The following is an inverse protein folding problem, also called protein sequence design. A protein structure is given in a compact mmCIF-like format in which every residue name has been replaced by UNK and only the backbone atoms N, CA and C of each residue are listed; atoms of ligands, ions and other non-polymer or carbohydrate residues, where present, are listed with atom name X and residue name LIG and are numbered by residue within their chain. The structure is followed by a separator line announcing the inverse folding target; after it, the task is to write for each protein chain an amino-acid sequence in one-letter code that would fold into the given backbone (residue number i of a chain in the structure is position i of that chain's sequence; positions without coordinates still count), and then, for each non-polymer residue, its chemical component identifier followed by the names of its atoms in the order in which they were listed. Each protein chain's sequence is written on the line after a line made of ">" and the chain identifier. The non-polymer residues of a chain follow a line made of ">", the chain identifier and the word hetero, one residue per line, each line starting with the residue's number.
data_IF_846426090007
#
_entry.id   IF_846426090007
#
_cell.length_a   1.000
_cell.length_b   1.000
_cell.length_c   1.000
_cell.angle_alpha   90.00
_cell.angle_beta   90.00
_cell.angle_gamma   90.00
#
_symmetry.space_group_name_H-M   'P 1'
#
loop_
_entity.id
_entity.type
_entity.pdbx_description
1 polymer ?
#
# COMPACT_ATOMS: atom_id res chain seq x y z
N UNK A 1 5.02 -9.96 10.05
CA UNK A 1 4.85 -10.53 9.42
C UNK A 1 3.05 -11.53 9.93
N UNK A 2 3.83 -11.65 11.31
CA UNK A 2 2.44 -12.76 12.56
C UNK A 2 0.71 -12.08 12.24
N UNK A 3 1.00 -10.82 12.43
CA UNK A 3 0.05 -9.82 12.43
C UNK A 3 -1.05 -9.53 11.17
N UNK A 4 0.16 -9.71 10.22
CA UNK A 4 -0.51 -9.29 8.48
C UNK A 4 -0.67 -10.41 7.49
N UNK A 5 0.45 -11.47 7.39
CA UNK A 5 0.72 -12.42 6.54
C UNK A 5 0.00 -13.75 6.42
N UNK A 6 0.58 -13.82 8.27
CA UNK A 6 -0.26 -15.24 8.43
C UNK A 6 -1.80 -15.37 9.02
N UNK A 7 -2.05 -14.14 9.22
CA UNK A 7 -3.85 -13.73 9.47
C UNK A 7 -4.49 -13.68 8.87
N UNK A 8 -3.82 -13.66 7.82
CA UNK A 8 -4.32 -13.49 6.40
C UNK A 8 -4.79 -14.88 5.82
N UNK A 9 -3.85 -15.60 5.94
CA UNK A 9 -3.84 -16.96 5.01
C UNK A 9 -4.47 -17.74 6.22
N UNK A 10 -4.31 -17.68 7.58
CA UNK A 10 -5.30 -18.50 8.24
C UNK A 10 -7.06 -17.80 8.05
N UNK A 11 -7.40 -16.56 7.49
CA UNK A 11 -8.59 -16.43 7.18
C UNK A 11 -9.20 -16.81 5.88
N UNK A 12 -8.48 -17.14 4.87
CA UNK A 12 -8.29 -17.71 4.16
C UNK A 12 -8.64 -18.94 4.00
N UNK A 13 -8.01 -20.32 4.33
CA UNK A 13 -7.84 -20.92 5.10
C UNK A 13 -9.46 -21.34 5.97
N UNK A 14 -9.55 -20.43 6.98
CA UNK A 14 -10.87 -20.91 7.70
C UNK A 14 -11.90 -20.73 7.19
N UNK A 15 -12.14 -19.29 6.39
CA UNK A 15 -13.62 -19.45 5.96
C UNK A 15 -13.29 -19.80 4.03
N UNK A 16 -12.91 -20.88 3.62
CA UNK A 16 -12.54 -20.99 2.53
C UNK A 16 -12.59 -20.25 1.31
N UNK A 17 -12.04 -19.07 1.25
CA UNK A 17 -12.03 -18.30 0.27
C UNK A 17 -11.24 -18.24 -0.72
N UNK A 18 -11.53 -18.37 -1.82
CA UNK A 18 -11.21 -18.69 -3.15
C UNK A 18 -10.27 -17.41 -3.94
N UNK A 19 -10.74 -15.94 -3.48
CA UNK A 19 -10.42 -14.95 -4.12
C UNK A 19 -10.03 -13.88 -2.99
N UNK A 20 -9.20 -13.36 -2.59
CA UNK A 20 -9.33 -11.83 -1.76
C UNK A 20 -8.82 -10.76 -2.21
N UNK A 21 -9.88 -9.33 -2.56
CA UNK A 21 -9.59 -8.18 -2.93
C UNK A 21 -8.43 -7.32 -2.21
N UNK A 22 -7.58 -6.56 -3.44
CA UNK A 22 -6.79 -5.66 -2.60
C UNK A 22 -6.76 -4.39 -3.92
N UNK A 23 -6.04 -3.04 -3.33
CA UNK A 23 -5.96 -2.39 -3.86
C UNK A 23 -4.51 -1.88 -4.37
N UNK A 24 -3.75 -2.81 -4.39
CA UNK A 24 -2.85 -2.71 -5.26
C UNK A 24 -2.64 -2.90 -6.53
N UNK A 25 -1.68 -1.78 -6.86
CA UNK A 25 -1.28 -0.97 -8.15
C UNK A 25 0.21 -1.06 -8.82
N UNK A 26 0.14 -1.62 -9.69
CA UNK A 26 1.84 -1.34 -10.79
C UNK A 26 2.33 -0.49 -10.96
N UNK A 27 1.81 0.76 -10.69
CA UNK A 27 2.25 2.04 -10.28
C UNK A 27 3.15 2.40 -9.11
N UNK A 28 2.90 1.87 -7.73
CA UNK A 28 3.14 1.73 -6.38
C UNK A 28 4.63 1.48 -6.64
N UNK A 29 4.87 0.02 -6.85
CA UNK A 29 6.47 -0.14 -6.86
C UNK A 29 6.54 -1.27 -7.90
N UNK A 30 8.01 -1.24 -8.13
CA UNK A 30 8.77 -2.25 -9.22
C UNK A 30 8.27 -3.60 -9.13
N UNK A 31 8.55 -4.11 -8.21
CA UNK A 31 8.06 -5.79 -7.63
C UNK A 31 6.58 -5.71 -7.96
N UNK A 32 5.87 -4.90 -8.18
CA UNK A 32 3.84 -5.17 -8.44
C UNK A 32 4.14 -4.79 -9.86
N UNK A 33 5.43 -4.68 -10.95
CA UNK A 33 5.02 -4.44 -12.35
C UNK A 33 4.82 -5.57 -13.17
N UNK A 34 4.70 -6.80 -12.43
CA UNK A 34 4.36 -7.86 -12.94
C UNK A 34 3.71 -8.80 -12.40
N UNK A 35 2.68 -8.40 -11.61
CA UNK A 35 1.47 -8.67 -11.23
C UNK A 35 0.43 -8.16 -11.79
N UNK A 36 -1.00 -8.58 -12.20
CA UNK A 36 -1.54 -8.55 -13.16
C UNK A 36 -3.48 -8.57 -12.13
N UNK A 37 -4.25 -8.04 -12.42
CA UNK A 37 -5.84 -7.87 -12.25
C UNK A 37 -6.18 -9.28 -11.17
N UNK A 38 -5.96 -10.17 -12.11
CA UNK A 38 -6.00 -11.68 -11.60
C UNK A 38 -4.44 -12.65 -11.16
N UNK A 39 -4.21 -12.38 -9.83
CA UNK A 39 -2.66 -12.44 -9.44
C UNK A 39 -2.98 -14.29 -8.35
N UNK A 40 -2.16 -15.28 -8.94
CA UNK A 40 -2.77 -16.24 -8.66
C UNK A 40 -1.60 -17.05 -7.52
N UNK A 41 -2.48 -17.24 -6.66
CA UNK A 41 -1.19 -18.11 -5.80
C UNK A 41 -1.49 -19.49 -5.62
N UNK A 42 -0.76 -20.44 -5.46
CA UNK A 42 -0.86 -22.00 -5.28
C UNK A 42 -0.90 -21.92 -3.82
N UNK A 43 -1.19 -23.43 -3.96
CA UNK A 43 -1.83 -24.29 -2.51
C UNK A 43 -1.07 -23.65 -1.01
N UNK A 44 -0.19 -22.97 -1.39
CA UNK A 44 1.18 -22.48 -0.40
C UNK A 44 1.02 -21.42 -0.06
N UNK A 45 -0.32 -20.55 -1.09
CA UNK A 45 -0.55 -18.99 -0.48
C UNK A 45 0.62 -18.39 -1.89
N UNK A 46 1.39 -18.88 -2.15
CA UNK A 46 3.05 -18.50 -3.25
C UNK A 46 2.38 -17.62 -4.19
N UNK A 47 2.60 -16.58 -4.34
CA UNK A 47 2.97 -16.14 -6.26
C UNK A 47 4.03 -16.59 -6.57
N UNK A 48 3.47 -17.16 -7.54
CA UNK A 48 4.62 -17.60 -9.29
C UNK A 48 4.61 -16.86 -10.06
N UNK A 49 5.17 -15.88 -10.30
CA UNK A 49 5.43 -15.63 -11.61
C UNK A 49 5.46 -16.16 -13.19
N UNK A 50 6.12 -16.79 -13.18
CA UNK A 50 6.10 -18.05 -13.98
C UNK A 50 4.64 -18.53 -14.66
N UNK A 51 3.73 -18.65 -13.61
CA UNK A 51 2.46 -19.51 -13.90
C UNK A 51 1.51 -18.58 -14.18
N UNK A 52 1.67 -16.86 -14.39
CA UNK A 52 1.28 -15.89 -14.08
C UNK A 52 0.43 -15.81 -15.73
N UNK A 53 -0.60 -15.73 -15.84
CA UNK A 53 -1.65 -15.52 -16.91
C UNK A 53 -1.25 -14.22 -17.50
N UNK A 54 -1.43 -13.72 -19.07
CA UNK A 54 -1.23 -12.69 -19.07
C UNK A 54 -3.25 -12.34 -19.41
N UNK A 55 -2.65 -11.16 -18.98
CA UNK A 55 -4.18 -10.18 -19.57
C UNK A 55 -3.85 -9.45 -20.56
N UNK A 56 -4.00 -9.93 -22.00
CA UNK A 56 -3.55 -9.08 -22.82
C UNK A 56 -5.16 -8.67 -23.67
N UNK A 57 -5.24 -7.81 -24.45
CA UNK A 57 -6.88 -6.91 -24.67
C UNK A 57 -7.71 -7.53 -23.96
N UNK A 58 -7.66 -7.40 -22.69
CA UNK A 58 -8.84 -7.76 -21.94
C UNK A 58 -9.72 -8.67 -21.66
N UNK A 59 -9.07 -9.93 -21.92
CA UNK A 59 -9.14 -10.94 -22.14
C UNK A 59 -8.31 -11.57 -20.36
N UNK A 60 -9.54 -12.39 -19.81
CA UNK A 60 -9.11 -12.73 -18.10
C UNK A 60 -9.35 -14.14 -18.06
N UNK A 61 -8.47 -14.81 -17.49
CA UNK A 61 -8.78 -16.00 -17.32
C UNK A 61 -8.47 -16.25 -15.93
N UNK A 62 -9.41 -16.62 -15.12
CA UNK A 62 -9.82 -16.79 -13.45
C UNK A 62 -10.35 -18.58 -12.63
N UNK A 63 -10.12 -19.17 -14.10
CA UNK A 63 -9.55 -20.48 -13.83
C UNK A 63 -8.98 -20.89 -12.77
N UNK A 64 -9.36 -21.42 -11.58
CA UNK A 64 -8.09 -21.81 -10.46
C UNK A 64 -8.57 -23.44 -10.30
N UNK A 65 -7.44 -24.54 -9.96
CA UNK A 65 -8.02 -25.30 -9.66
C UNK A 65 -8.02 -25.74 -7.98
N UNK A 66 -8.03 -27.03 -7.56
CA UNK A 66 -8.27 -27.32 -6.28
C UNK A 66 -6.78 -26.88 -5.14
N UNK A 67 -7.21 -25.79 -4.37
CA UNK A 67 -6.39 -25.51 -3.12
C UNK A 67 -5.27 -24.40 -3.74
N UNK A 68 -5.84 -23.94 -5.08
CA UNK A 68 -5.24 -22.57 -5.48
C UNK A 68 -6.24 -21.67 -4.89
N UNK A 69 -5.67 -19.96 -5.19
CA UNK A 69 -6.64 -19.23 -4.87
C UNK A 69 -6.06 -18.03 -5.42
N UNK A 70 -6.72 -16.83 -5.72
CA UNK A 70 -6.69 -15.41 -6.68
C UNK A 70 -6.60 -14.15 -5.28
N UNK A 71 -5.21 -13.29 -5.99
CA UNK A 71 -5.52 -11.88 -5.55
C UNK A 71 -5.83 -10.86 -6.60
N UNK A 72 -7.34 -10.52 -6.26
CA UNK A 72 -8.16 -9.40 -7.24
C UNK A 72 -7.48 -7.81 -6.97
N UNK A 73 -7.38 -7.58 -7.92
CA UNK A 73 -6.72 -6.11 -8.22
C UNK A 73 -7.27 -5.13 -9.38
N UNK A 74 -8.15 -5.06 -8.59
CA UNK A 74 -9.54 -4.04 -9.99
C UNK A 74 -8.79 -2.51 -10.19
N UNK A 75 -7.74 -2.11 -9.50
CA UNK A 75 -7.05 -0.94 -10.17
C UNK A 75 -5.74 -1.24 -10.26
N UNK A 76 -5.34 -1.98 -10.71
CA UNK A 76 -3.80 -2.70 -10.67
C UNK A 76 -2.60 -1.84 -11.73
N UNK A 77 -3.91 -1.28 -12.93
CA UNK A 77 -3.45 0.03 -13.84
C UNK A 77 -3.57 1.14 -13.96
N UNK A 78 -4.23 1.45 -12.27
CA UNK A 78 -4.34 2.86 -11.95
C UNK A 78 -2.94 3.30 -11.50
N UNK A 79 -3.05 4.44 -11.92
CA UNK A 79 -1.54 5.62 -11.31
C UNK A 79 -2.30 6.26 -9.83
N UNK A 80 -1.27 6.61 -9.40
CA UNK A 80 -1.82 7.45 -8.49
C UNK A 80 -2.48 8.73 -8.48
N UNK A 81 -2.75 9.65 -9.55
CA UNK A 81 -3.43 10.41 -9.74
C UNK A 81 -4.89 10.06 -10.30
N UNK A 82 -4.81 9.02 -11.28
CA UNK A 82 -6.26 8.89 -11.68
C UNK A 82 -7.21 8.08 -10.51
N UNK A 83 -6.63 7.70 -9.01
CA UNK A 83 -6.99 7.39 -7.65
C UNK A 83 -8.10 8.90 -7.47
N UNK A 84 -7.20 9.81 -7.48
CA UNK A 84 -7.44 10.97 -6.93
C UNK A 84 -8.21 11.60 -7.84
N UNK A 85 -8.18 11.42 -9.05
CA UNK A 85 -9.49 12.26 -9.83
C UNK A 85 -10.52 11.39 -10.00
N UNK A 86 -10.84 10.07 -9.82
CA UNK A 86 -11.62 9.79 -9.22
C UNK A 86 -12.59 9.82 -7.95
N UNK A 87 -11.61 10.05 -7.09
CA UNK A 87 -12.21 10.49 -5.70
C UNK A 87 -12.97 11.45 -5.69
N UNK A 88 -12.22 12.37 -6.57
CA UNK A 88 -12.93 14.12 -6.99
C UNK A 88 -14.38 13.47 -7.53
N UNK A 89 -14.02 13.10 -8.70
CA UNK A 89 -15.40 12.71 -9.69
C UNK A 89 -16.17 12.26 -8.80
N UNK A 90 -16.06 11.26 -8.26
CA UNK A 90 -17.26 10.26 -7.27
C UNK A 90 -17.79 10.94 -6.03
N UNK A 91 -16.78 12.03 -6.00
CA UNK A 91 -17.16 12.45 -3.92
C UNK A 91 -17.37 11.69 -2.70
N UNK A 92 -16.19 10.81 -3.12
CA UNK A 92 -15.80 9.95 -2.38
C UNK A 92 -15.43 10.33 -1.04
N UNK A 93 -15.89 10.01 0.24
CA UNK A 93 -15.13 10.53 1.11
C UNK A 93 -13.71 9.80 1.87
N UNK A 94 -12.62 10.45 2.04
CA UNK A 94 -11.72 10.14 2.54
C UNK A 94 -11.26 10.44 3.50
N UNK A 95 -10.21 9.40 4.36
CA UNK A 95 -9.75 9.56 5.68
C UNK A 95 -8.82 11.12 5.77
N UNK A 96 -9.16 12.28 7.17
CA UNK A 96 -8.86 13.12 7.17
C UNK A 96 -7.83 13.08 7.45
N UNK A 97 -6.30 11.96 7.51
CA UNK A 97 -4.81 11.81 7.23
C UNK A 97 -4.25 12.15 5.80
N UNK A 98 -5.13 11.94 4.75
CA UNK A 98 -4.98 12.40 3.84
C UNK A 98 -4.82 13.73 3.26
N UNK A 99 -5.61 14.80 4.30
CA UNK A 99 -5.07 16.23 4.15
C UNK A 99 -3.86 16.65 5.15
N UNK A 100 -3.56 18.21 4.56
CA UNK A 100 -2.50 18.07 5.76
C UNK A 100 -2.84 18.94 6.68
N UNK A 101 -2.28 18.79 7.66
CA UNK A 101 -2.86 19.38 9.04
C UNK A 101 -1.92 19.63 10.10
N UNK A 102 -2.18 20.48 11.07
CA UNK A 102 -0.46 20.86 11.77
C UNK A 102 -0.98 19.43 12.68
N UNK A 103 0.35 18.81 12.75
CA UNK A 103 0.36 17.48 13.89
C UNK A 103 1.62 17.41 14.73
N UNK A 104 1.58 16.71 15.91
CA UNK A 104 3.17 16.41 16.07
C UNK A 104 3.78 15.24 15.52
N UNK A 105 5.04 15.07 15.27
CA UNK A 105 5.64 14.23 14.91
C UNK A 105 7.10 14.06 15.25
N UNK A 106 7.95 12.60 15.04
CA UNK A 106 9.43 12.65 15.12
C UNK A 106 10.06 12.81 14.19
N UNK A 107 11.15 12.80 13.59
CA UNK A 107 11.75 12.46 12.58
C UNK A 107 12.76 11.46 13.08
N UNK A 108 12.43 9.97 12.40
CA UNK A 108 13.35 9.16 12.89
C UNK A 108 13.71 8.21 11.96
N UNK A 109 14.88 8.50 11.21
CA UNK A 109 15.68 7.27 10.29
C UNK A 109 15.47 8.17 8.89
N UNK A 110 14.91 9.70 8.85
CA UNK A 110 14.81 10.78 7.71
C UNK A 110 13.52 10.50 7.01
N UNK A 111 12.66 9.77 8.31
CA UNK A 111 10.98 9.57 8.11
C UNK A 111 10.21 10.45 9.03
N UNK A 112 9.52 11.08 8.85
CA UNK A 112 8.58 11.84 9.73
C UNK A 112 7.47 10.58 9.95
N UNK A 113 7.25 10.62 11.38
CA UNK A 113 6.64 9.45 11.85
C UNK A 113 4.94 10.21 12.56
N UNK A 114 4.30 10.50 12.81
CA UNK A 114 3.16 11.26 13.47
C UNK A 114 3.14 10.23 14.62
N UNK A 115 3.58 11.61 15.66
CA UNK A 115 2.76 11.00 17.36
C UNK A 115 1.45 11.05 17.62
N UNK A 116 0.44 10.31 17.39
CA UNK A 116 -0.97 9.82 17.37
C UNK A 116 -1.36 9.73 19.37
N UNK A 117 -0.76 9.24 19.74
CA UNK A 117 -0.76 9.32 21.35
C UNK A 117 0.53 8.11 22.03
N UNK A 118 0.11 8.61 23.46
CA UNK A 118 1.20 7.66 24.40
C UNK A 118 1.60 6.46 24.56
N UNK A 119 0.88 5.58 23.61
CA UNK A 119 1.66 4.24 23.26
C UNK A 119 3.02 4.16 22.35
N UNK A 120 3.48 5.52 21.31
CA UNK A 120 4.27 5.44 20.92
C UNK A 120 5.59 5.62 21.80
N UNK A 121 6.60 5.06 22.01
CA UNK A 121 7.51 5.29 22.53
C UNK A 121 8.41 6.30 21.45
N UNK A 122 9.04 7.26 22.28
CA UNK A 122 10.24 7.73 21.95
C UNK A 122 11.16 7.23 21.67
N UNK A 123 12.43 7.44 20.80
CA UNK A 123 13.89 6.81 20.76
C UNK A 123 14.53 8.13 21.83
N UNK A 124 15.65 7.57 22.73
CA UNK A 124 16.73 8.44 23.37
C UNK A 124 17.30 9.35 22.29
N UNK A 125 16.99 10.89 22.53
CA UNK A 125 17.17 11.98 21.46
C UNK A 125 15.76 12.37 20.97
N UNK A 126 14.92 12.16 20.63
CA UNK A 126 13.97 12.21 20.06
C UNK A 126 13.11 13.59 20.25
N UNK A 127 13.02 14.20 19.54
CA UNK A 127 11.93 15.47 19.47
C UNK A 127 10.67 15.77 19.05
N UNK A 128 9.46 16.02 19.89
CA UNK A 128 8.26 15.73 19.29
C UNK A 128 8.43 17.27 18.33
N UNK A 129 7.87 17.90 17.24
CA UNK A 129 8.40 18.72 16.47
C UNK A 129 6.42 18.82 16.26
N UNK A 130 5.96 19.61 15.41
CA UNK A 130 4.61 20.25 15.12
C UNK A 130 4.99 21.19 13.79
N UNK A 131 3.91 20.83 13.29
CA UNK A 131 3.54 21.26 11.51
C UNK A 131 3.20 20.96 10.61
N UNK A 132 2.90 21.22 9.59
CA UNK A 132 1.72 20.71 8.59
C UNK A 132 2.48 19.25 7.96
N UNK A 133 1.57 18.21 8.09
CA UNK A 133 1.69 16.83 7.06
C UNK A 133 1.05 16.51 6.96
N UNK A 134 0.77 15.34 5.96
CA UNK A 134 -0.32 14.24 5.33
C UNK A 134 0.40 13.51 5.14
N UNK A 135 -0.11 11.87 4.97
CA UNK A 135 0.15 11.15 4.42
C UNK A 135 -0.34 10.88 2.54
N UNK A 136 0.36 10.05 2.12
CA UNK A 136 0.23 9.78 0.32
C UNK A 136 -0.23 8.45 0.64
N UNK A 137 0.02 7.60 1.36
CA UNK A 137 -0.50 6.67 1.81
C UNK A 137 -0.76 5.77 3.17
N UNK A 138 -1.74 5.09 3.04
CA UNK A 138 -2.37 4.57 4.97
C UNK A 138 -1.45 3.58 4.64
N UNK A 139 -1.03 3.03 6.08
CA UNK A 139 -0.81 1.16 6.29
C UNK A 139 -0.84 1.76 7.57
N UNK A 140 -0.07 0.69 8.34
CA UNK A 140 0.06 0.59 10.09
C UNK A 140 1.26 1.26 10.67
N UNK A 141 0.47 1.93 11.74
CA UNK A 141 0.93 2.78 12.69
C UNK A 141 2.18 2.12 13.87
N UNK A 142 3.58 2.19 13.61
CA UNK A 142 3.98 3.53 13.24
C UNK A 142 4.75 3.11 11.59
N UNK A 143 4.37 2.43 11.04
CA UNK A 143 5.31 2.39 10.00
C UNK A 143 4.74 2.90 8.65
N UNK A 144 4.22 3.96 8.81
CA UNK A 144 3.13 5.10 7.58
C UNK A 144 4.56 6.07 8.32
N UNK A 145 5.25 6.21 7.46
CA UNK A 145 5.27 7.76 7.38
C UNK A 145 4.71 9.03 6.68
N UNK A 146 5.04 10.26 7.01
CA UNK A 146 4.17 11.47 6.93
C UNK A 146 4.91 12.36 5.88
N UNK A 147 4.41 13.30 5.32
CA UNK A 147 5.33 14.41 4.18
C UNK A 147 4.77 15.83 4.77
N UNK A 148 5.97 16.37 4.95
CA UNK A 148 5.61 17.94 5.02
C UNK A 148 4.95 18.50 3.62
N UNK A 149 3.59 18.71 3.73
CA UNK A 149 2.84 19.72 2.66
C UNK A 149 1.97 20.66 3.04
N UNK A 150 1.29 21.63 2.06
CA UNK A 150 0.52 22.24 2.81
C UNK A 150 -1.14 21.75 1.55
N UNK A 151 -1.12 20.65 1.34
CA UNK A 151 -2.24 20.60 0.64
C UNK A 151 -3.28 19.72 1.27
N UNK A 152 -4.21 20.72 1.93
CA UNK A 152 -5.61 20.49 2.93
C UNK A 152 -7.01 20.13 2.00
N UNK A 153 -6.68 20.41 0.70
CA UNK A 153 -7.86 20.06 -0.19
C UNK A 153 -7.55 18.71 -1.24
N UNK A 154 -8.07 18.47 -1.76
CA UNK A 154 -8.58 17.81 -2.85
C UNK A 154 -7.70 17.91 -3.86
N UNK A 155 -8.13 19.46 -4.38
CA UNK A 155 -7.66 19.81 -5.24
C UNK A 155 -6.01 19.96 -5.20
N UNK A 156 -5.59 20.58 -3.76
CA UNK A 156 -4.32 20.77 -4.06
C UNK A 156 -3.66 19.12 -3.67
N UNK A 157 -4.12 18.37 -3.08
CA UNK A 157 -3.55 17.03 -3.05
C UNK A 157 -3.08 16.47 -4.89
N UNK A 158 -4.28 17.04 -5.73
CA UNK A 158 -3.99 16.57 -6.86
C UNK A 158 -2.70 17.15 -8.00
N UNK A 159 -2.48 18.48 -7.13
CA UNK A 159 -1.80 19.36 -8.07
C UNK A 159 -0.23 18.56 -7.49
N UNK A 160 -0.08 18.42 -6.40
CA UNK A 160 0.96 18.10 -5.56
C UNK A 160 1.16 16.85 -6.15
N UNK A 161 0.60 15.63 -6.28
CA UNK A 161 0.42 14.48 -6.92
C UNK A 161 1.12 14.37 -8.47
N UNK A 162 0.63 15.48 -9.22
CA UNK A 162 1.29 16.05 -10.52
C UNK A 162 2.48 16.21 -10.70
N UNK A 163 3.18 17.46 -9.53
CA UNK A 163 4.28 17.44 -9.26
C UNK A 163 5.21 17.03 -9.21
N UNK A 164 5.09 15.38 -8.13
CA UNK A 164 5.82 14.64 -7.90
C UNK A 164 6.41 13.36 -8.78
N UNK A 165 7.82 13.55 -8.51
CA UNK A 165 8.47 13.40 -9.44
C UNK A 165 8.93 11.41 -8.47
N UNK A 166 8.72 11.17 -6.97
CA UNK A 166 8.38 9.91 -6.18
C UNK A 166 7.55 9.22 -6.17
N UNK A 167 7.48 7.93 -5.94
CA UNK A 167 6.15 7.23 -5.93
C UNK A 167 5.68 7.54 -4.48
N UNK A 168 4.31 7.39 -4.16
CA UNK A 168 3.65 7.12 -2.72
C UNK A 168 4.04 6.42 -1.59
N UNK A 169 4.60 5.50 -1.92
CA UNK A 169 5.49 4.48 -1.54
C UNK A 169 6.93 4.95 -0.58
N UNK A 170 7.45 5.79 -1.02
CA UNK A 170 8.89 6.59 -0.73
C UNK A 170 8.81 6.75 1.08
N UNK A 171 7.70 6.85 1.32
CA UNK A 171 7.53 7.78 2.89
C UNK A 171 6.89 6.29 3.65
N UNK A 172 6.70 5.22 3.07
CA UNK A 172 6.91 4.02 3.94
C UNK A 172 7.88 3.39 4.61
N UNK A 173 7.95 3.27 6.07
CA UNK A 173 9.44 2.86 6.84
C UNK A 173 9.64 1.51 6.55
N UNK A 174 8.87 0.73 6.69
CA UNK A 174 8.79 -0.68 6.84
C UNK A 174 9.35 -1.32 5.24
N UNK A 175 9.54 -0.43 4.22
CA UNK A 175 10.10 -0.81 2.80
C UNK A 175 11.53 0.07 2.68
N UNK A 176 11.85 0.69 3.56
CA UNK A 176 13.59 1.12 3.71
C UNK A 176 14.22 0.47 4.39
N UNK A 177 13.41 -0.68 5.29
CA UNK A 177 14.53 -1.91 6.16
C UNK A 177 14.64 -2.97 5.32
N UNK A 178 14.40 -3.46 3.95
CA UNK A 178 14.48 -4.64 3.10
C UNK A 178 15.13 -4.47 1.92
N UNK A 179 15.40 -2.97 1.14
CA UNK A 179 16.21 -3.41 -0.24
C UNK A 179 14.81 -3.43 -1.31
N UNK A 180 15.00 -3.25 -2.45
CA UNK A 180 14.19 -3.58 -3.30
C UNK A 180 13.23 -4.99 -3.28
N UNK A 181 14.09 -6.24 -2.98
CA UNK A 181 13.44 -7.43 -3.18
C UNK A 181 12.81 -7.81 -2.31
N UNK A 182 11.95 -7.02 -0.81
CA UNK A 182 11.38 -7.21 0.22
C UNK A 182 9.73 -7.42 0.03
N UNK A 183 9.21 -7.04 -1.23
CA UNK A 183 8.07 -7.11 -1.31
C UNK A 183 8.32 -8.36 -2.43
N UNK A 184 9.17 -8.31 -2.95
CA UNK A 184 8.90 -10.12 -3.59
C UNK A 184 9.42 -10.80 -2.87
N UNK A 185 10.20 -11.17 -1.76
CA UNK A 185 10.34 -11.85 -0.88
C UNK A 185 8.87 -12.71 0.05
N UNK A 186 7.81 -10.88 -0.01
CA UNK A 186 6.65 -11.24 1.05
C UNK A 186 5.69 -11.75 0.05
N UNK A 187 5.13 -11.13 -1.10
CA UNK A 187 4.63 -12.15 -2.29
C UNK A 187 4.80 -13.81 -2.32
N UNK A 188 6.39 -14.32 -2.23
CA UNK A 188 6.48 -15.76 -2.12
C UNK A 188 5.92 -16.06 -0.72
N UNK A 189 5.99 -15.50 0.21
CA UNK A 189 5.60 -15.68 1.81
C UNK A 189 3.71 -15.75 1.90
N UNK A 190 3.10 -15.50 1.21
CA UNK A 190 1.79 -15.48 0.18
C UNK A 190 0.95 -13.69 1.04
N UNK A 191 1.64 -12.77 1.05
CA UNK A 191 1.38 -11.43 1.41
C UNK A 191 0.71 -11.25 0.01
N UNK A 192 0.26 -10.10 0.02
CA UNK A 192 -0.84 -9.14 -1.44
C UNK A 192 0.19 -9.17 -1.75
#
# INVERSE_FOLDING_TARGET
>A
DIMKTQALKQALDKYGFTAAFGGGRRDEEKSRAKERIFSFRNSSHAWDPKNQRPEMWKLYNTTIHQGEEMRVFPISNWTEKDIWQYIKREKIDIVPLYFAAERPFVRRNGNIIMVDDDRMRLEPGEKIEHGKIRFRTLGCYPLTGGIESDADTLDAIIDETLSAVSSERTSRVIDSDGGAASMEKRKREGYF
#
